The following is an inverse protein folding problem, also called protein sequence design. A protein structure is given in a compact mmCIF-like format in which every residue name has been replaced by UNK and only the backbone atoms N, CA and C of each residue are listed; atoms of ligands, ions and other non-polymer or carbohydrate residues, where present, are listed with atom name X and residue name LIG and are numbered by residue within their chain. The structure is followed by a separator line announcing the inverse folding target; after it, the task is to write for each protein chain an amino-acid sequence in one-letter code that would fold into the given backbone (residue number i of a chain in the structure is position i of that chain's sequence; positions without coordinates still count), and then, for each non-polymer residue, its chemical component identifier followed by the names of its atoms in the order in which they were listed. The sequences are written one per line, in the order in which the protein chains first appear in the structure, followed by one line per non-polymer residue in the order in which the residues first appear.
data_IF_439975483392
#
_entry.id   IF_439975483392
#
_cell.length_a   1.000
_cell.length_b   1.000
_cell.length_c   1.000
_cell.angle_alpha   90.00
_cell.angle_beta   90.00
_cell.angle_gamma   90.00
#
_symmetry.space_group_name_H-M   'P 1'
#
loop_
_entity.id
_entity.type
_entity.pdbx_description
1 polymer ?
#
# COMPACT_ATOMS: atom_id res chain seq x y z
N UNK A 1 8.84 14.78 -25.86
CA UNK A 1 8.24 15.04 -24.61
C UNK A 1 7.32 13.65 -24.31
N UNK A 2 7.84 12.48 -24.27
CA UNK A 2 7.92 11.23 -23.31
C UNK A 2 8.27 10.73 -22.35
N UNK A 3 8.43 10.25 -21.43
CA UNK A 3 9.28 8.98 -20.98
C UNK A 3 7.70 8.67 -19.80
N UNK A 4 6.58 8.51 -19.97
CA UNK A 4 5.86 8.27 -18.77
C UNK A 4 5.23 6.25 -19.26
N UNK A 5 5.58 5.85 -20.38
CA UNK A 5 5.55 4.69 -20.64
C UNK A 5 6.30 3.54 -20.17
N UNK A 6 7.56 3.61 -19.78
CA UNK A 6 8.47 2.68 -19.57
C UNK A 6 8.19 2.12 -18.10
N UNK A 7 7.79 2.77 -17.23
CA UNK A 7 7.65 2.29 -15.33
C UNK A 7 6.70 1.29 -15.61
N UNK A 8 5.14 2.18 -16.51
CA UNK A 8 3.93 1.03 -16.96
C UNK A 8 4.26 -0.17 -16.99
N UNK A 9 5.23 -0.63 -18.42
CA UNK A 9 5.50 -1.07 -18.31
C UNK A 9 6.19 -2.69 -17.92
N UNK A 10 7.39 -2.01 -16.94
CA UNK A 10 8.59 -2.90 -16.07
C UNK A 10 7.47 -3.39 -15.20
N UNK A 11 6.39 -2.73 -14.30
CA UNK A 11 5.95 -2.68 -13.30
C UNK A 11 4.89 -3.82 -13.38
N UNK A 12 4.47 -4.25 -14.71
CA UNK A 12 3.51 -5.17 -15.61
C UNK A 12 4.24 -6.37 -15.66
N UNK A 13 5.28 -6.44 -15.83
CA UNK A 13 6.14 -7.50 -16.14
C UNK A 13 6.48 -7.86 -14.61
N UNK A 14 6.85 -7.44 -13.83
CA UNK A 14 7.07 -8.48 -12.45
C UNK A 14 6.05 -8.57 -12.07
N UNK A 15 4.63 -8.15 -12.22
CA UNK A 15 3.62 -8.63 -11.69
C UNK A 15 3.00 -10.33 -11.99
N UNK A 16 3.90 -10.68 -13.13
CA UNK A 16 3.62 -12.20 -13.50
C UNK A 16 4.85 -13.35 -13.04
N UNK A 17 5.78 -12.66 -12.43
CA UNK A 17 6.89 -13.59 -12.35
C UNK A 17 7.29 -13.82 -11.21
N UNK A 18 6.20 -13.19 -10.27
CA UNK A 18 5.94 -13.46 -8.48
C UNK A 18 5.11 -14.35 -7.64
N UNK A 19 4.00 -15.05 -8.81
CA UNK A 19 3.30 -15.64 -8.62
C UNK A 19 3.82 -17.01 -8.48
N UNK A 20 4.65 -17.69 -8.65
CA UNK A 20 5.77 -18.86 -8.80
C UNK A 20 6.06 -18.96 -7.58
N UNK A 21 5.72 -19.13 -6.77
CA UNK A 21 6.76 -19.18 -4.92
C UNK A 21 5.15 -20.19 -4.39
N UNK A 22 5.55 -21.48 -4.18
CA UNK A 22 5.12 -22.77 -3.23
C UNK A 22 5.59 -22.00 -2.03
N UNK A 23 4.39 -22.37 -0.86
CA UNK A 23 4.77 -22.02 0.48
C UNK A 23 3.98 -22.48 1.75
N UNK A 24 3.33 -23.53 1.29
CA UNK A 24 2.78 -23.82 2.68
C UNK A 24 3.42 -24.16 4.06
N UNK A 25 2.66 -23.65 5.46
CA UNK A 25 3.92 -23.41 6.55
C UNK A 25 3.00 -23.61 7.58
N UNK A 26 2.38 -24.94 8.31
CA UNK A 26 2.21 -24.80 9.46
C UNK A 26 3.33 -24.59 10.81
N UNK A 27 2.44 -23.68 11.20
CA UNK A 27 3.42 -23.26 12.98
C UNK A 27 2.98 -23.58 13.61
N UNK A 28 2.87 -24.24 14.71
CA UNK A 28 1.76 -24.68 15.72
C UNK A 28 2.62 -23.46 16.90
N UNK A 29 2.18 -23.57 18.11
CA UNK A 29 2.19 -23.59 19.63
C UNK A 29 1.95 -21.76 19.50
N UNK A 30 1.11 -20.92 20.31
CA UNK A 30 1.38 -20.36 21.19
C UNK A 30 2.50 -20.09 22.09
N UNK A 31 3.33 -18.74 22.16
CA UNK A 31 3.61 -18.24 23.00
C UNK A 31 2.93 -16.52 23.19
N UNK A 32 2.90 -17.10 24.80
CA UNK A 32 2.20 -15.49 25.39
C UNK A 32 3.52 -14.57 25.14
N UNK A 33 3.38 -14.58 24.58
CA UNK A 33 4.00 -12.46 23.77
C UNK A 33 2.89 -11.62 23.99
N UNK A 34 2.58 -10.60 24.41
CA UNK A 34 1.36 -9.88 23.63
C UNK A 34 1.90 -9.13 22.84
N UNK A 35 1.68 -9.65 21.53
CA UNK A 35 2.25 -8.99 19.94
C UNK A 35 0.98 -7.69 20.29
N UNK A 36 2.23 -6.49 19.63
CA UNK A 36 1.33 -5.03 19.77
C UNK A 36 0.15 -5.22 19.25
N UNK A 37 -0.70 -4.34 19.02
CA UNK A 37 -1.69 -4.44 18.25
C UNK A 37 -1.53 -4.25 16.91
N UNK A 38 -1.91 -4.86 16.01
CA UNK A 38 -1.81 -4.10 14.74
C UNK A 38 -2.85 -2.95 14.52
N UNK A 39 -2.56 -2.21 14.01
CA UNK A 39 -3.37 -0.81 13.29
C UNK A 39 -3.87 -1.19 11.75
N UNK A 40 -4.78 -0.97 11.74
CA UNK A 40 -5.35 -1.18 10.20
C UNK A 40 -5.58 0.16 9.38
N UNK A 41 -5.32 0.49 8.60
CA UNK A 41 -4.89 2.20 7.94
C UNK A 41 -5.91 1.80 6.69
N UNK A 42 -7.12 2.36 6.64
CA UNK A 42 -7.89 2.09 5.45
C UNK A 42 -7.89 3.69 5.01
N UNK A 43 -7.71 3.70 3.62
CA UNK A 43 -7.81 4.93 2.90
C UNK A 43 -8.07 4.93 1.55
N UNK A 44 -9.25 6.09 1.43
CA UNK A 44 -10.19 6.16 0.50
C UNK A 44 -9.54 7.66 -0.24
N UNK A 45 -9.72 7.35 -2.02
CA UNK A 45 -9.73 8.55 -2.74
C UNK A 45 -10.93 8.77 -2.77
N UNK A 46 -10.92 10.47 -2.72
CA UNK A 46 -12.43 10.75 -3.26
C UNK A 46 -12.01 12.45 -4.63
N UNK A 47 -12.23 12.60 -5.71
CA UNK A 47 -13.11 10.92 -6.26
C UNK A 47 -11.57 10.16 -6.74
N UNK A 48 -12.67 9.29 -6.56
CA UNK A 48 -11.93 7.59 -7.06
C UNK A 48 -11.16 8.14 -8.05
N UNK A 49 -11.39 8.61 -9.10
CA UNK A 49 -11.01 9.06 -10.15
C UNK A 49 -9.44 9.87 -10.13
N UNK A 50 -9.33 10.78 -8.80
CA UNK A 50 -8.54 11.60 -9.02
C UNK A 50 -7.26 11.23 -8.89
N UNK A 51 -7.08 9.95 -8.85
CA UNK A 51 -5.59 9.53 -8.53
C UNK A 51 -5.13 7.90 -7.90
N UNK A 52 -4.60 7.76 -7.66
CA UNK A 52 -4.02 6.55 -6.29
C UNK A 52 -3.14 7.21 -5.97
N UNK A 53 -2.71 6.49 -4.12
CA UNK A 53 -2.02 6.81 -2.79
C UNK A 53 -1.15 5.48 -2.98
N UNK A 54 0.05 6.30 -2.59
CA UNK A 54 1.59 5.26 -2.35
C UNK A 54 1.34 4.94 -0.97
N UNK A 55 1.43 3.65 -0.44
CA UNK A 55 2.25 3.61 0.65
C UNK A 55 3.36 3.20 1.03
N UNK A 56 4.44 3.10 2.00
CA UNK A 56 5.59 2.84 2.52
C UNK A 56 5.17 2.76 3.88
N UNK A 57 5.53 1.52 4.39
CA UNK A 57 5.64 0.18 4.07
C UNK A 57 4.01 -0.01 3.53
N UNK A 58 4.14 -0.98 2.49
CA UNK A 58 3.09 -2.12 1.67
C UNK A 58 2.43 -2.79 2.80
N UNK A 59 0.84 -2.54 3.26
CA UNK A 59 0.11 -3.54 3.47
C UNK A 59 -1.10 -3.27 4.31
N UNK A 60 -1.47 -1.91 4.65
CA UNK A 60 -2.26 -1.38 5.19
C UNK A 60 -2.43 -2.03 6.68
N UNK A 61 -1.91 -3.11 7.04
CA UNK A 61 -1.65 -3.11 8.30
C UNK A 61 -0.46 -3.10 9.09
N UNK A 62 -0.18 -1.98 10.41
CA UNK A 62 0.60 -1.69 10.88
C UNK A 62 0.94 -1.59 12.57
N UNK A 63 2.02 -2.31 12.95
CA UNK A 63 2.39 -2.23 14.04
C UNK A 63 1.99 -0.97 14.99
N UNK A 64 1.65 -0.88 16.29
CA UNK A 64 2.12 0.15 17.13
C UNK A 64 3.28 0.90 16.70
N UNK A 65 3.27 2.04 16.52
CA UNK A 65 4.80 3.18 16.30
C UNK A 65 5.23 3.06 14.54
N UNK A 66 4.76 2.34 13.94
CA UNK A 66 5.11 2.04 12.82
C UNK A 66 5.01 3.56 11.93
N UNK A 67 5.82 3.81 11.56
CA UNK A 67 5.86 5.17 10.66
C UNK A 67 5.31 4.65 9.23
N UNK A 68 4.62 5.04 8.41
CA UNK A 68 4.11 5.24 7.09
C UNK A 68 3.87 6.43 6.66
N UNK A 69 4.67 6.23 4.82
CA UNK A 69 4.92 7.53 4.22
C UNK A 69 3.61 7.07 3.13
N UNK A 70 2.45 8.23 3.16
CA UNK A 70 1.59 7.98 2.60
C UNK A 70 2.17 9.13 1.15
N UNK A 71 2.00 8.75 -0.28
CA UNK A 71 2.62 9.77 -1.39
C UNK A 71 1.19 9.59 -2.43
N UNK A 72 0.61 10.68 -2.10
CA UNK A 72 -0.69 11.29 -3.13
C UNK A 72 -0.12 11.12 -4.71
N UNK A 73 -0.39 10.38 -5.62
CA UNK A 73 -0.12 10.47 -6.90
C UNK A 73 -1.61 10.99 -7.72
N UNK A 74 -1.57 12.33 -7.84
CA UNK A 74 -3.01 12.94 -8.41
C UNK A 74 -2.42 12.52 -9.87
N UNK A 75 -3.62 12.39 -10.63
CA UNK A 75 -3.92 11.99 -12.24
C UNK A 75 -4.15 13.49 -12.17
N UNK A 76 -3.88 13.87 -14.17
CA UNK A 76 -4.36 14.89 -15.08
C UNK A 76 -5.42 15.65 -14.52
N UNK A 77 -5.87 16.57 -14.24
CA UNK A 77 -6.49 17.68 -13.65
C UNK A 77 -7.30 17.95 -12.23
N UNK A 78 -6.16 16.73 -11.57
CA UNK A 78 -6.56 16.98 -10.16
C UNK A 78 -5.22 17.30 -9.17
N UNK A 79 -6.16 18.13 -8.34
CA UNK A 79 -4.46 18.12 -7.09
C UNK A 79 -4.49 17.50 -5.65
N UNK A 80 -3.85 17.44 -5.39
CA UNK A 80 -3.46 16.63 -3.91
C UNK A 80 -3.91 18.39 -2.74
N UNK A 81 -5.46 18.08 -2.08
CA UNK A 81 -5.83 19.08 -1.60
C UNK A 81 -5.68 19.07 0.24
N UNK A 82 -5.34 17.63 0.75
CA UNK A 82 -5.63 17.46 2.20
C UNK A 82 -5.62 16.30 2.94
N UNK A 83 -5.51 15.83 3.73
CA UNK A 83 -5.46 14.64 4.46
C UNK A 83 -6.72 14.82 5.33
N UNK A 84 -7.77 13.95 5.29
CA UNK A 84 -8.97 13.96 6.42
C UNK A 84 -8.98 12.74 7.36
N UNK A 85 -9.06 12.69 8.39
CA UNK A 85 -9.32 11.59 9.68
C UNK A 85 -10.68 11.83 9.44
N UNK A 86 -11.36 10.31 10.40
CA UNK A 86 -12.78 9.89 10.75
C UNK A 86 -12.41 10.68 11.87
N UNK A 87 -13.42 11.37 12.18
CA UNK A 87 -13.32 12.37 13.66
C UNK A 87 -13.90 11.23 15.19
#
# INVERSE_FOLDING_TARGET
MKPFTFISLIAFLICTALFSGCGGGNRGKAGNGGLPPDYTLNLTVDPKEAGEVLLTPLGGKYQKNTEVTLTPGAKYGYEFREWAGPN
#
